data_IF_433966195796
#
_entry.id   IF_433966195796
#
_cell.length_a   1.000
_cell.length_b   1.000
_cell.length_c   1.000
_cell.angle_alpha   90.00
_cell.angle_beta   90.00
_cell.angle_gamma   90.00
#
_symmetry.space_group_name_H-M   'P 1'
#
loop_
_entity.id
_entity.type
_entity.pdbx_description
1 polymer ?
#
# COMPACT_ATOMS: atom_id res chain seq x y z
N UNK A 1 -29.06 -17.38 -2.20
CA UNK A 1 -27.77 -16.97 -2.71
C UNK A 1 -26.82 -16.49 -1.35
N UNK A 2 -25.77 -16.22 -2.00
CA UNK A 2 -24.49 -15.74 -0.77
C UNK A 2 -23.60 -14.68 -1.61
N UNK A 3 -23.66 -13.60 -1.01
CA UNK A 3 -22.58 -12.55 -1.32
C UNK A 3 -21.31 -13.23 -0.77
N UNK A 4 -20.12 -12.87 -1.75
CA UNK A 4 -18.83 -12.38 -0.99
C UNK A 4 -18.45 -11.08 -1.43
N UNK A 5 -17.72 -10.77 -0.05
CA UNK A 5 -17.27 -9.23 -0.16
C UNK A 5 -15.75 -9.63 0.26
N UNK A 6 -15.53 -8.85 -0.44
CA UNK A 6 -13.78 -8.84 0.20
C UNK A 6 -13.16 -7.93 1.32
N UNK A 7 -14.30 -7.24 1.76
CA UNK A 7 -14.21 -6.15 3.29
C UNK A 7 -15.21 -6.59 4.48
N UNK A 8 -15.04 -6.33 5.32
CA UNK A 8 -16.23 -5.86 6.18
C UNK A 8 -16.58 -4.96 5.71
N UNK A 9 -16.20 -3.87 5.51
CA UNK A 9 -16.83 -2.76 4.80
C UNK A 9 -18.13 -3.00 4.03
N UNK A 10 -17.58 -3.52 2.70
CA UNK A 10 -18.48 -3.67 1.91
C UNK A 10 -19.28 -5.35 2.11
N UNK A 11 -19.10 -5.63 2.96
CA UNK A 11 -19.76 -6.86 3.59
C UNK A 11 -21.08 -6.11 4.45
N UNK A 12 -20.77 -4.92 5.23
CA UNK A 12 -21.64 -4.18 6.07
C UNK A 12 -22.43 -3.64 4.63
N UNK A 13 -21.93 -3.14 3.94
CA UNK A 13 -22.92 -2.22 2.71
C UNK A 13 -23.72 -3.53 2.02
N UNK A 14 -23.20 -4.40 1.39
CA UNK A 14 -24.11 -5.49 1.01
C UNK A 14 -25.31 -5.86 1.66
N UNK A 15 -25.28 -6.22 3.45
CA UNK A 15 -26.65 -6.21 4.10
C UNK A 15 -27.44 -5.11 3.69
N UNK A 16 -26.86 -3.98 3.88
CA UNK A 16 -27.65 -2.56 4.14
C UNK A 16 -28.49 -2.60 2.74
N UNK A 17 -28.23 -2.85 1.40
CA UNK A 17 -28.63 -3.42 0.28
C UNK A 17 -30.04 -4.46 0.21
N UNK A 18 -30.02 -5.46 1.22
CA UNK A 18 -31.22 -6.28 1.47
C UNK A 18 -29.84 -7.62 1.73
N UNK A 19 -28.89 -7.68 1.45
CA UNK A 19 -28.35 -9.38 1.22
C UNK A 19 -28.26 -10.04 2.11
N UNK A 20 -29.17 -11.70 2.32
CA UNK A 20 -29.38 -11.94 3.46
C UNK A 20 -27.77 -12.46 4.12
N UNK A 21 -26.81 -13.33 3.42
CA UNK A 21 -26.04 -13.84 3.67
C UNK A 21 -24.97 -13.41 3.00
N UNK A 22 -24.08 -12.92 3.92
CA UNK A 22 -22.49 -12.32 3.26
C UNK A 22 -21.51 -12.80 4.25
N UNK A 23 -20.46 -13.36 3.27
CA UNK A 23 -19.80 -13.96 3.97
C UNK A 23 -18.17 -12.75 3.21
N UNK A 24 -17.07 -12.77 4.34
CA UNK A 24 -16.25 -12.28 3.75
C UNK A 24 -15.11 -12.87 3.27
N UNK A 25 -14.40 -12.61 2.30
CA UNK A 25 -13.29 -13.23 1.60
C UNK A 25 -12.33 -11.76 1.10
N UNK A 26 -11.09 -11.71 2.11
CA UNK A 26 -10.42 -10.66 1.92
C UNK A 26 -9.44 -11.26 0.30
N UNK A 27 -9.03 -10.11 -0.33
CA UNK A 27 -8.33 -10.13 -1.46
C UNK A 27 -6.98 -10.38 -1.11
N UNK A 28 -6.47 -11.64 -2.28
CA UNK A 28 -5.44 -12.10 -1.80
C UNK A 28 -4.19 -11.71 -3.35
N UNK A 29 -2.75 -11.42 -3.15
CA UNK A 29 -2.00 -11.27 -3.94
C UNK A 29 -0.94 -12.98 -3.96
N UNK A 30 -0.11 -12.80 -5.12
CA UNK A 30 0.70 -14.16 -4.91
C UNK A 30 2.20 -13.39 -4.20
N UNK A 31 2.52 -14.34 -3.74
CA UNK A 31 3.96 -14.52 -2.58
C UNK A 31 4.64 -15.08 -3.21
N UNK A 32 5.61 -14.02 -4.22
CA UNK A 32 6.73 -15.06 -4.77
C UNK A 32 7.22 -15.94 -3.30
N UNK A 33 7.91 -16.75 -4.55
CA UNK A 33 8.93 -17.58 -3.09
C UNK A 33 10.34 -17.08 -2.75
N UNK A 34 11.10 -16.29 -3.82
CA UNK A 34 11.99 -15.23 -3.34
C UNK A 34 11.41 -13.43 -3.56
N UNK A 35 11.74 -12.97 -2.89
CA UNK A 35 12.02 -11.27 -3.19
C UNK A 35 12.43 -11.16 -4.65
N UNK A 36 11.66 -10.08 -4.91
CA UNK A 36 12.31 -9.34 -6.29
C UNK A 36 13.80 -9.27 -6.84
N UNK A 37 14.82 -9.56 -7.62
CA UNK A 37 15.69 -9.34 -7.35
C UNK A 37 16.57 -8.41 -8.74
N UNK A 38 17.34 -7.85 -8.17
CA UNK A 38 18.10 -6.90 -9.49
C UNK A 38 17.29 -5.05 -8.94
N UNK A 39 18.21 -4.22 -9.36
CA UNK A 39 18.08 -2.80 -9.33
C UNK A 39 17.13 -2.70 -10.67
N UNK A 40 15.88 -1.93 -10.48
CA UNK A 40 15.18 -1.58 -11.03
C UNK A 40 15.74 -0.36 -12.21
N UNK A 41 14.91 -0.33 -13.38
CA UNK A 41 15.90 0.61 -14.43
C UNK A 41 15.52 2.09 -13.68
N UNK A 42 16.55 2.97 -13.49
CA UNK A 42 16.29 4.29 -12.90
C UNK A 42 16.12 4.57 -11.49
N UNK A 43 16.01 3.33 -10.97
CA UNK A 43 16.02 3.26 -9.57
C UNK A 43 17.06 4.52 -8.83
N UNK A 44 16.48 5.30 -7.59
CA UNK A 44 17.95 6.62 -7.26
C UNK A 44 19.11 6.27 -6.72
N UNK A 45 19.99 6.64 -7.45
CA UNK A 45 21.82 6.44 -6.54
C UNK A 45 21.50 7.45 -5.29
N UNK A 46 21.57 7.13 -4.22
CA UNK A 46 21.39 8.31 -3.05
C UNK A 46 21.20 7.02 -1.78
N UNK A 47 22.07 8.08 -0.93
CA UNK A 47 22.73 7.14 0.32
C UNK A 47 21.68 7.47 1.62
N UNK A 48 19.97 7.96 1.05
CA UNK A 48 19.05 8.06 2.02
C UNK A 48 17.88 7.21 2.01
N UNK A 49 17.12 7.06 2.53
CA UNK A 49 15.79 6.43 2.27
C UNK A 49 14.95 6.47 0.73
N UNK A 50 14.44 5.65 0.34
CA UNK A 50 13.77 5.49 -0.53
C UNK A 50 12.36 5.10 -0.42
N UNK A 51 11.57 5.99 -0.82
CA UNK A 51 10.31 5.96 -0.31
C UNK A 51 9.53 5.71 -1.95
N UNK A 52 8.79 4.64 -1.85
CA UNK A 52 8.34 4.39 -3.24
C UNK A 52 6.77 4.35 -2.98
N UNK A 53 6.10 4.90 -3.93
CA UNK A 53 4.52 4.59 -4.52
C UNK A 53 4.68 3.97 -6.11
N UNK A 54 3.98 2.71 -5.61
CA UNK A 54 3.57 2.38 -6.94
C UNK A 54 2.06 1.52 -7.36
N UNK A 55 1.79 1.88 -8.38
CA UNK A 55 0.37 1.61 -8.62
C UNK A 55 -0.62 2.84 -9.15
N UNK A 56 -1.21 2.51 -9.55
CA UNK A 56 -2.75 3.58 -9.87
C UNK A 56 -2.58 4.50 -9.20
N UNK A 57 -2.49 6.16 -9.61
CA UNK A 57 -2.93 7.57 -9.01
C UNK A 57 -4.38 7.42 -9.02
N UNK A 58 -5.32 8.14 -8.10
CA UNK A 58 -6.68 8.28 -8.54
C UNK A 58 -6.65 9.12 -7.51
N UNK A 59 -7.81 10.29 -7.50
CA UNK A 59 -8.26 11.28 -6.82
C UNK A 59 -8.58 11.12 -5.32
N UNK A 60 -9.62 9.77 -5.18
CA UNK A 60 -9.66 8.56 -3.98
C UNK A 60 -8.90 8.14 -3.32
N UNK A 61 -7.36 7.93 -4.17
CA UNK A 61 -6.03 7.35 -2.93
C UNK A 61 -5.01 8.91 -2.36
N UNK A 62 -5.46 9.73 -3.01
CA UNK A 62 -4.80 11.25 -2.26
C UNK A 62 -3.28 10.67 -2.30
N UNK A 63 -2.55 10.68 -3.34
CA UNK A 63 -0.80 9.96 -3.35
C UNK A 63 -0.46 11.68 -3.21
N UNK A 64 -0.95 12.52 -3.24
CA UNK A 64 -0.28 14.22 -3.00
C UNK A 64 0.05 14.11 -1.81
N UNK A 65 -0.95 13.70 -0.88
CA UNK A 65 -0.32 13.94 0.72
C UNK A 65 1.24 13.46 0.82
N UNK A 66 1.65 12.54 0.09
CA UNK A 66 2.99 11.97 0.10
C UNK A 66 4.28 12.85 -0.52
N UNK A 67 3.88 14.03 -1.26
CA UNK A 67 4.69 14.89 -1.50
C UNK A 67 4.34 16.01 -0.84
N UNK A 68 3.43 16.23 0.33
CA UNK A 68 3.78 17.19 0.90
C UNK A 68 4.16 17.30 2.25
N UNK A 69 4.03 15.70 2.76
CA UNK A 69 5.06 15.42 3.50
C UNK A 69 6.32 14.87 3.34
N UNK A 70 6.44 14.61 2.47
CA UNK A 70 8.51 14.72 2.06
C UNK A 70 8.69 16.23 1.74
N UNK A 71 8.01 17.47 1.62
CA UNK A 71 8.13 18.11 1.53
C UNK A 71 8.55 18.80 2.40
N UNK A 72 7.46 19.16 4.23
CA UNK A 72 7.80 18.82 5.09
C UNK A 72 8.86 18.68 5.84
N UNK A 73 9.04 17.31 5.44
CA UNK A 73 10.36 16.21 5.90
C UNK A 73 11.56 16.68 5.48
N UNK A 74 11.41 17.59 4.47
CA UNK A 74 12.52 17.62 3.19
C UNK A 74 14.46 17.56 4.67
N UNK A 75 14.26 18.59 5.55
CA UNK A 75 15.63 18.68 5.95
C UNK A 75 15.87 17.83 6.85
N UNK A 76 15.31 16.63 7.33
CA UNK A 76 15.22 16.17 8.42
C UNK A 76 15.43 14.37 7.75
N UNK A 77 14.97 14.31 6.36
CA UNK A 77 15.18 12.93 5.63
C UNK A 77 16.43 13.09 4.84
N UNK A 78 17.09 13.94 4.68
CA UNK A 78 18.37 14.35 3.85
C UNK A 78 18.63 14.30 2.45
N UNK A 79 19.61 12.65 2.07
CA UNK A 79 19.82 12.60 0.57
C UNK A 79 18.41 11.46 0.39
N UNK A 80 17.13 11.43 0.93
CA UNK A 80 15.97 10.68 0.62
C UNK A 80 15.62 10.99 -0.56
N UNK A 81 14.88 10.20 -1.27
CA UNK A 81 14.01 10.21 -2.70
C UNK A 81 12.71 9.50 -1.91
N UNK A 82 11.73 10.29 -2.94
CA UNK A 82 10.16 10.00 -3.25
C UNK A 82 9.89 9.56 -4.10
N UNK A 83 9.86 8.25 -4.70
CA UNK A 83 9.42 7.98 -6.27
C UNK A 83 7.85 7.40 -6.28
N UNK A 84 7.06 8.18 -7.63
CA UNK A 84 6.10 7.20 -7.89
C UNK A 84 6.11 6.71 -9.16
N UNK A 85 5.75 5.46 -9.14
CA UNK A 85 5.68 4.74 -10.46
C UNK A 85 4.06 4.21 -10.87
N UNK A 86 3.66 4.20 -12.13
CA UNK A 86 2.11 4.37 -12.21
C UNK A 86 1.77 5.58 -13.18
N UNK A 87 0.38 5.25 -13.38
CA UNK A 87 -0.34 6.28 -14.11
C UNK A 87 -2.01 6.08 -13.21
N UNK A 88 -2.88 7.01 -13.78
CA UNK A 88 -4.10 6.98 -13.38
C UNK A 88 -4.72 8.20 -13.73
N UNK A 89 -5.76 8.62 -13.65
CA UNK A 89 -7.05 9.88 -13.73
C UNK A 89 -6.21 11.18 -12.88
N UNK A 90 -5.20 10.51 -11.78
CA UNK A 90 -4.52 11.58 -10.49
C UNK A 90 -3.25 12.50 -11.13
N UNK A 91 -2.83 11.61 -12.48
CA UNK A 91 -1.49 11.48 -12.41
C UNK A 91 -0.91 13.33 -12.78
N UNK A 92 -1.64 13.46 -13.77
CA UNK A 92 -0.87 15.19 -13.86
C UNK A 92 -1.13 15.97 -12.70
N UNK A 93 -2.38 16.08 -12.28
CA UNK A 93 -2.44 16.80 -10.83
C UNK A 93 -1.38 16.56 -9.80
N UNK A 94 -0.73 15.41 -9.51
CA UNK A 94 0.49 14.15 -9.13
C UNK A 94 1.37 14.84 -9.56
N UNK A 95 1.60 14.94 -10.75
CA UNK A 95 2.79 16.12 -11.23
C UNK A 95 3.22 17.58 -11.10
N UNK A 96 1.90 17.84 -11.44
CA UNK A 96 1.60 19.11 -10.76
C UNK A 96 2.05 19.88 -9.58
N UNK A 97 1.31 18.72 -8.43
CA UNK A 97 2.05 19.04 -7.24
C UNK A 97 3.56 18.84 -6.58
N UNK A 98 3.95 17.67 -7.53
CA UNK A 98 5.32 17.07 -7.59
C UNK A 98 6.36 18.26 -8.10
N UNK A 99 6.25 18.91 -9.07
CA UNK A 99 6.82 20.27 -9.49
C UNK A 99 7.61 20.86 -9.15
N UNK A 100 8.96 21.16 -9.05
CA UNK A 100 10.12 21.59 -8.08
C UNK A 100 9.99 21.24 -6.74
N UNK A 101 9.61 20.16 -6.41
CA UNK A 101 10.09 19.67 -5.33
C UNK A 101 11.37 18.64 -4.98
N UNK A 102 12.23 18.64 -4.80
CA UNK A 102 13.34 18.53 -5.00
C UNK A 102 13.36 16.76 -4.32
N UNK A 103 13.99 16.14 -4.81
CA UNK A 103 14.37 14.20 -4.55
C UNK A 103 12.75 13.69 -4.83
N UNK A 104 11.69 14.58 -5.39
CA UNK A 104 10.59 13.53 -5.70
C UNK A 104 10.49 12.90 -7.34
N UNK A 105 10.42 12.10 -7.75
CA UNK A 105 10.61 11.62 -9.29
C UNK A 105 9.37 10.97 -9.45
N UNK A 106 8.78 11.13 -10.51
CA UNK A 106 7.61 10.39 -11.47
C UNK A 106 8.09 9.72 -12.55
N UNK A 107 8.01 8.58 -12.60
CA UNK A 107 7.99 7.20 -13.78
C UNK A 107 6.27 6.77 -14.12
N UNK A 108 6.69 6.12 -15.69
CA UNK A 108 5.35 6.21 -16.04
C UNK A 108 4.92 4.64 -15.46
N UNK A 109 4.13 3.71 -15.51
CA UNK A 109 3.43 2.96 -15.08
C UNK A 109 4.40 1.81 -15.97
N UNK A 110 5.08 0.60 -14.97
CA UNK A 110 5.86 -0.71 -15.56
C UNK A 110 5.23 -1.53 -15.61
N UNK A 111 5.93 -2.57 -16.17
CA UNK A 111 5.19 -3.98 -15.57
C UNK A 111 5.16 -4.74 -14.06
N UNK A 112 4.24 -5.28 -13.95
CA UNK A 112 4.45 -6.22 -12.23
C UNK A 112 5.72 -6.86 -11.97
N UNK A 113 6.56 -7.49 -12.52
CA UNK A 113 7.93 -7.76 -12.26
C UNK A 113 8.90 -6.54 -12.04
N UNK A 114 8.55 -5.49 -12.51
CA UNK A 114 9.37 -4.33 -12.34
C UNK A 114 8.62 -3.44 -11.43
N UNK A 115 7.27 -3.66 -11.24
CA UNK A 115 7.12 -2.99 -10.12
C UNK A 115 7.19 -3.54 -8.35
N UNK A 116 7.42 -4.74 -8.75
CA UNK A 116 7.58 -5.81 -7.50
C UNK A 116 9.13 -5.30 -7.25
N UNK A 117 10.35 -5.29 -7.76
CA UNK A 117 11.77 -4.66 -7.97
C UNK A 117 11.59 -3.73 -7.35
N UNK A 118 10.55 -2.52 -7.76
CA UNK A 118 10.44 -1.32 -7.24
C UNK A 118 10.33 -1.01 -5.53
N UNK A 119 9.38 -1.92 -5.30
CA UNK A 119 8.61 -2.28 -4.24
C UNK A 119 9.88 -3.10 -3.32
N UNK A 120 10.68 -3.75 -3.76
CA UNK A 120 11.55 -4.95 -2.69
C UNK A 120 12.52 -4.16 -2.29
N UNK A 121 12.85 -2.54 -3.32
CA UNK A 121 14.43 -1.60 -2.78
C UNK A 121 13.50 -0.80 -2.14
N UNK A 122 12.49 -0.29 -1.97
CA UNK A 122 12.04 0.58 -1.08
C UNK A 122 12.45 0.21 0.40
N UNK A 123 12.86 1.63 0.68
CA UNK A 123 12.70 1.70 2.65
C UNK A 123 11.66 1.28 3.37
N UNK A 124 10.53 2.38 2.69
CA UNK A 124 9.02 1.81 2.96
C UNK A 124 8.01 2.11 1.62
N UNK A 125 7.32 1.47 1.42
CA UNK A 125 6.32 1.51 0.30
C UNK A 125 5.01 2.52 0.86
N UNK A 126 4.52 3.23 -0.26
CA UNK A 126 3.29 4.21 0.32
C UNK A 126 1.66 3.49 -0.26
N UNK A 127 0.89 3.81 0.01
CA UNK A 127 -0.51 3.67 0.41
C UNK A 127 -1.07 4.91 1.26
N UNK A 128 -2.49 5.10 0.40
CA UNK A 128 -3.35 6.07 0.73
C UNK A 128 -4.55 5.60 0.62
N UNK A 129 -5.57 6.43 1.09
CA UNK A 129 -7.43 6.10 1.04
C UNK A 129 -7.84 7.53 1.59
N UNK A 130 -8.32 8.26 0.86
CA UNK A 130 -9.26 9.25 1.19
C UNK A 130 -10.16 8.81 2.41
N UNK A 131 -10.38 9.32 3.42
CA UNK A 131 -11.56 9.62 4.21
C UNK A 131 -13.01 9.63 3.25
N UNK A 132 -14.12 9.06 3.96
CA UNK A 132 -15.44 9.60 3.36
C UNK A 132 -16.36 9.51 2.05
N UNK A 133 -16.29 7.82 1.82
CA UNK A 133 -16.92 7.19 0.76
C UNK A 133 -15.75 6.01 -0.29
N UNK A 134 -14.78 5.82 0.35
CA UNK A 134 -14.02 4.55 0.41
C UNK A 134 -13.49 3.73 1.23
N UNK A 135 -13.76 4.25 2.63
CA UNK A 135 -13.84 3.56 3.53
C UNK A 135 -13.49 1.99 3.89
N UNK A 136 -14.62 1.72 3.09
CA UNK A 136 -15.01 -0.20 2.82
C UNK A 136 -13.67 -0.92 2.30
N UNK A 137 -12.73 0.06 0.76
CA UNK A 137 -11.93 -0.41 0.47
C UNK A 137 -10.58 -0.53 1.07
N UNK A 138 -9.62 -1.85 0.50
CA UNK A 138 -8.60 -2.03 0.92
C UNK A 138 -7.51 -1.76 -0.02
N UNK A 139 -6.73 -0.96 -0.05
CA UNK A 139 -5.82 -0.43 -1.37
C UNK A 139 -4.86 -1.78 -1.81
N UNK A 140 -4.38 -2.81 -2.72
CA UNK A 140 -4.41 -3.68 -3.01
C UNK A 140 -2.10 -3.80 -2.89
N UNK A 141 -2.65 -2.59 -3.17
CA UNK A 141 -0.48 -2.01 -3.38
C UNK A 141 0.08 -2.40 -1.97
N UNK A 142 -0.41 -2.08 -1.04
CA UNK A 142 0.15 -2.86 0.38
C UNK A 142 0.33 -4.33 0.91
N UNK A 143 -0.35 -5.19 -0.30
CA UNK A 143 -0.73 -6.00 -0.20
C UNK A 143 0.82 -6.68 -0.82
N UNK A 144 1.09 -6.18 -2.56
CA UNK A 144 1.92 -6.25 -2.99
C UNK A 144 3.01 -5.53 -2.63
N UNK A 145 3.57 -4.75 -2.04
CA UNK A 145 4.61 -4.31 -0.80
C UNK A 145 5.32 -5.52 0.33
N UNK A 146 3.85 -6.20 1.03
CA UNK A 146 4.29 -6.79 1.95
C UNK A 146 5.07 -8.41 1.37
N UNK A 147 4.47 -8.67 0.55
CA UNK A 147 4.86 -9.67 -0.52
C UNK A 147 6.11 -9.82 -1.53
N UNK A 148 6.75 -8.48 -1.07
CA UNK A 148 8.15 -8.29 -1.55
C UNK A 148 8.82 -7.98 -0.07
N UNK A 149 8.42 -8.39 1.20
CA UNK A 149 8.69 -8.38 2.26
C UNK A 149 9.53 -6.87 2.51
N UNK A 150 8.48 -5.73 2.07
CA UNK A 150 8.88 -4.46 2.40
C UNK A 150 7.92 -3.71 3.31
N UNK A 151 7.80 -2.62 4.29
CA UNK A 151 6.77 -2.26 5.18
C UNK A 151 6.32 -0.89 4.13
N UNK A 152 4.91 -1.20 4.82
CA UNK A 152 4.06 0.43 4.41
C UNK A 152 3.93 1.51 5.15
N UNK A 153 4.13 2.57 4.54
CA UNK A 153 3.20 3.82 5.03
C UNK A 153 2.05 4.04 4.42
N UNK A 154 0.96 3.62 5.60
CA UNK A 154 -0.52 3.53 5.27
C UNK A 154 -0.84 4.84 5.89
N UNK A 155 -1.72 5.73 4.90
CA UNK A 155 -2.46 7.09 5.48
C UNK A 155 -3.68 6.97 4.85
N UNK A 156 -4.76 6.93 6.05
CA UNK A 156 -5.65 6.92 5.66
C UNK A 156 -6.83 5.62 6.66
N UNK A 157 -7.94 6.00 6.32
CA UNK A 157 -9.51 4.88 6.93
C UNK A 157 -9.03 3.29 6.96
N UNK A 158 -9.68 2.68 7.89
CA UNK A 158 -10.75 1.71 7.21
C UNK A 158 -9.47 0.44 8.01
N UNK A 159 -9.66 -1.00 7.55
CA UNK A 159 -9.27 -2.08 7.48
C UNK A 159 -7.70 -2.23 7.05
N UNK A 160 -7.27 -1.40 6.48
CA UNK A 160 -5.72 -1.29 6.04
C UNK A 160 -5.33 -0.95 7.43
N UNK A 161 -5.62 0.31 7.80
CA UNK A 161 -5.16 0.87 9.15
C UNK A 161 -5.01 0.08 10.31
N UNK A 162 -6.00 -0.63 10.54
CA UNK A 162 -5.87 -1.53 11.59
C UNK A 162 -4.87 -3.13 11.13
N UNK A 163 -4.88 -3.03 10.17
CA UNK A 163 -4.04 -4.72 9.69
C UNK A 163 -2.51 -4.14 9.70
N UNK A 164 -2.33 -3.11 9.21
CA UNK A 164 -0.58 -2.49 9.53
C UNK A 164 -0.32 -1.74 11.17
N UNK A 165 -1.04 -1.40 11.47
CA UNK A 165 -0.68 -1.37 12.66
C UNK A 165 -0.64 -2.52 13.97
N UNK A 166 -2.26 -3.26 13.45
CA UNK A 166 -2.13 -4.14 14.73
C UNK A 166 -0.95 -5.75 14.37
N UNK A 167 -0.93 -5.87 13.37
CA UNK A 167 0.16 -7.00 12.78
C UNK A 167 1.61 -5.96 12.29
N UNK A 168 2.09 -5.11 12.86
CA UNK A 168 3.01 -4.64 12.70
C UNK A 168 4.07 -4.59 10.94
N UNK A 169 3.22 -4.09 10.39
CA UNK A 169 3.21 -4.31 9.05
C UNK A 169 4.24 -3.09 8.77
N UNK A 170 4.01 -1.96 9.03
CA UNK A 170 4.74 -0.40 9.03
C UNK A 170 4.27 0.10 9.98
N UNK A 171 3.84 1.73 9.38
CA UNK A 171 3.23 2.75 9.96
C UNK A 171 1.79 3.14 9.60
N UNK A 172 1.15 2.92 10.16
CA UNK A 172 -0.46 3.64 9.57
C UNK A 172 -0.76 4.96 10.51
N UNK A 173 -1.25 5.89 9.64
CA UNK A 173 -1.55 7.58 9.68
C UNK A 173 -2.95 8.12 9.30
N UNK A 174 -3.55 9.29 10.01
CA UNK A 174 -4.00 9.98 9.19
C UNK A 174 -3.97 9.94 8.07
N UNK A 175 -4.60 10.40 6.97
CA UNK A 175 -4.19 11.40 5.41
C UNK A 175 -3.72 12.94 5.83
N UNK A 176 -3.24 12.79 6.59
CA UNK A 176 -2.45 13.91 6.97
C UNK A 176 -1.18 14.17 6.84
N UNK A 177 -0.16 15.39 5.88
CA UNK A 177 0.83 15.36 5.40
C UNK A 177 1.88 15.88 6.79
N UNK A 178 1.66 16.23 8.18
CA UNK A 178 2.55 16.26 9.13
C UNK A 178 2.89 14.72 9.36
N UNK A 179 1.36 13.87 10.04
CA UNK A 179 1.44 12.85 10.41
C UNK A 179 2.21 11.59 9.33
N UNK A 180 2.10 11.57 7.95
CA UNK A 180 2.60 11.05 6.81
C UNK A 180 4.62 11.39 6.88
N UNK A 181 4.73 12.74 7.56
CA UNK A 181 6.24 13.30 7.58
C UNK A 181 6.84 12.85 8.42
N UNK A 182 6.28 12.68 9.57
CA UNK A 182 6.53 11.99 11.11
C UNK A 182 6.76 10.18 10.69
N UNK A 183 5.74 9.51 10.25
CA UNK A 183 6.08 8.21 9.85
C UNK A 183 7.77 8.02 8.84
N UNK A 184 7.87 9.12 7.75
CA UNK A 184 8.84 8.98 6.84
C UNK A 184 10.00 9.14 7.72
N UNK A 185 10.24 10.13 8.48
CA UNK A 185 11.43 10.42 9.71
C UNK A 185 11.71 9.44 10.20
N UNK A 186 10.66 8.45 10.93
CA UNK A 186 11.00 7.54 11.51
C UNK A 186 11.68 6.36 11.18
N UNK A 187 11.11 5.66 9.88
CA UNK A 187 11.84 5.12 8.51
C UNK A 187 13.23 5.20 8.52
N UNK A 188 13.45 7.32 8.16
CA UNK A 188 14.76 7.37 7.98
C UNK A 188 15.74 7.18 8.76
N UNK A 189 15.17 7.14 9.92
CA UNK A 189 16.40 7.01 11.25
C UNK A 189 16.20 5.79 12.03
N UNK A 190 15.85 4.80 11.28
CA UNK A 190 15.65 3.15 11.65
C UNK A 190 14.60 3.35 13.06
N UNK A 191 13.50 4.14 13.58
CA UNK A 191 13.21 4.30 14.60
C UNK A 191 11.56 3.55 14.63
N UNK A 192 11.50 3.04 13.02
CA UNK A 192 9.91 1.95 13.03
C UNK A 192 10.29 0.48 13.64
N UNK A 193 9.72 0.20 15.05
CA UNK A 193 9.69 -1.34 15.16
C UNK A 193 8.23 -1.82 13.87
N UNK A 194 8.69 -3.01 13.37
CA UNK A 194 7.74 -3.69 12.63
C UNK A 194 8.39 -5.21 12.85
N UNK A 195 7.43 -5.63 11.96
CA UNK A 195 7.85 -7.55 12.03
C UNK A 195 8.46 -7.95 10.94
N UNK A 196 9.60 -7.07 10.24
CA UNK A 196 10.61 -7.58 9.36
C UNK A 196 10.03 -8.21 8.34
N UNK A 197 11.16 -8.36 7.61
CA UNK A 197 10.30 -8.61 5.83
C UNK A 197 9.87 -10.31 5.71
N UNK A 198 10.68 -11.32 6.59
CA UNK A 198 10.03 -12.20 6.25
C UNK A 198 8.70 -12.33 7.64
N UNK A 199 8.37 -11.66 8.39
CA UNK A 199 7.23 -11.62 9.38
C UNK A 199 6.26 -10.86 8.35
N UNK A 200 6.46 -9.57 7.90
CA UNK A 200 5.22 -9.20 6.64
C UNK A 200 4.81 -10.38 5.54
N UNK A 201 5.62 -10.94 4.99
CA UNK A 201 5.71 -12.27 3.77
C UNK A 201 4.74 -12.89 4.50
N UNK A 202 5.54 -13.28 5.31
CA UNK A 202 4.55 -14.94 6.49
C UNK A 202 2.94 -13.94 6.71
N UNK A 203 2.84 -12.93 7.37
CA UNK A 203 1.56 -12.22 7.21
C UNK A 203 0.75 -12.33 6.08
N UNK A 204 1.01 -11.72 5.28
CA UNK A 204 0.21 -12.17 3.91
C UNK A 204 0.14 -13.26 3.15
N UNK A 205 0.80 -14.58 3.19
CA UNK A 205 0.61 -16.16 3.03
C UNK A 205 -0.09 -16.43 3.78
N UNK A 206 -0.53 -16.02 5.05
CA UNK A 206 -1.60 -16.30 5.92
C UNK A 206 -2.74 -16.14 5.41
N UNK A 207 -3.33 -14.71 5.69
CA UNK A 207 -3.98 -14.09 5.62
C UNK A 207 -4.78 -13.32 4.20
N UNK A 208 -3.96 -13.26 3.24
CA UNK A 208 -3.93 -12.55 2.03
C UNK A 208 -2.99 -13.14 0.68
N UNK A 209 -3.21 -14.20 0.82
CA UNK A 209 -2.56 -14.98 -0.20
C UNK A 209 -3.78 -15.46 -1.57
N UNK A 210 -3.28 -15.14 -2.39
CA UNK A 210 -4.34 -15.77 -3.47
C UNK A 210 -4.91 -17.10 -3.07
N UNK A 211 -4.06 -18.14 -3.06
CA UNK A 211 -4.27 -19.52 -2.41
C UNK A 211 -5.39 -19.60 -1.45
N UNK A 212 -5.20 -18.66 -0.37
CA UNK A 212 -6.37 -18.35 1.03
C UNK A 212 -7.50 -17.97 0.48
N UNK A 213 -7.66 -17.21 -0.51
CA UNK A 213 -8.90 -16.14 -0.60
C UNK A 213 -9.67 -17.14 -1.68
N UNK A 214 -8.72 -17.75 -2.35
CA UNK A 214 -9.75 -19.22 -3.39
C UNK A 214 -10.39 -19.86 -2.67
N UNK A 215 -9.18 -20.74 -1.80
CA UNK A 215 -10.33 -21.88 -1.13
C UNK A 215 -11.52 -21.25 -0.31
N UNK A 216 -11.16 -20.69 0.42
CA UNK A 216 -12.16 -19.25 1.27
C UNK A 216 -13.51 -19.13 -0.04
N UNK A 217 -13.22 -18.65 -1.12
CA UNK A 217 -14.19 -18.10 -1.62
C UNK A 217 -14.56 -19.99 -2.29
N UNK A 218 -14.13 -20.57 -2.57
CA UNK A 218 -15.00 -22.03 -3.11
C UNK A 218 -15.71 -22.85 -2.51
N UNK A 219 -14.96 -22.75 -1.05
CA UNK A 219 -15.80 -23.02 0.20
C UNK A 219 -17.50 -22.58 0.12
N UNK A 220 -17.44 -21.22 0.01
CA UNK A 220 -18.51 -20.41 0.12
C UNK A 220 -19.58 -20.91 -0.76
N UNK A 221 -19.07 -20.74 -2.04
CA UNK A 221 -19.94 -21.77 -3.15
C UNK A 221 -20.14 -23.03 -3.35
N UNK A 222 -19.19 -23.92 -2.96
CA UNK A 222 -19.42 -25.28 -2.81
C UNK A 222 -20.85 -25.39 -1.33
N UNK A 223 -20.99 -24.56 -0.15
CA UNK A 223 -21.77 -24.55 0.79
C UNK A 223 -22.73 -23.89 0.41
N UNK A 224 -23.21 -23.20 -0.84
CA UNK A 224 -24.38 -22.40 -1.51
C UNK A 224 -25.12 -23.57 -2.40
N UNK A 225 -24.29 -24.72 -3.21
CA UNK A 225 -24.90 -25.91 -3.82
C UNK A 225 -25.87 -27.09 -3.05
#
# INVERSE_FOLDING_TARGET
RSVIAVSDGVARRARDLGAKRVVVVPNGVRVPEAVAGGVPEGFPSCTGPVFVYAGTVAHWLAPEVFVDAFELARERLGDARLVFVGQGSGWEELAARARGVHGVCLRSAVSADEADRWMARATATLASLRPGGYDYAYPTKILASLAQGTPVIYAGPGQAASDVRDAGLGVACSLDASQVAEAMVAFASDAVTWAGAEGVRAWVRAHRSVDASSRAAAAVVCSAL
#
